data_IF_193767059218
#
_entry.id   IF_193767059218
#
_cell.length_a   1.000
_cell.length_b   1.000
_cell.length_c   1.000
_cell.angle_alpha   90.00
_cell.angle_beta   90.00
_cell.angle_gamma   90.00
#
_symmetry.space_group_name_H-M   'P 1'
#
loop_
_entity.id
_entity.type
_entity.pdbx_description
1 polymer ?
#
# COMPACT_ATOMS: atom_id res chain seq x y z
N UNK A 1 -12.90 -9.36 -29.81
CA UNK A 1 -13.16 -9.22 -28.13
C UNK A 1 -12.37 -10.10 -27.41
N UNK A 2 -11.65 -9.63 -26.49
CA UNK A 2 -10.70 -9.84 -25.68
C UNK A 2 -11.75 -11.07 -24.84
N UNK A 3 -11.03 -12.39 -24.75
CA UNK A 3 -11.63 -13.74 -23.70
C UNK A 3 -11.90 -13.20 -22.40
N UNK A 4 -10.99 -11.89 -21.52
CA UNK A 4 -11.19 -11.48 -20.15
C UNK A 4 -11.87 -10.40 -19.89
N UNK A 5 -12.84 -10.22 -19.35
CA UNK A 5 -13.75 -9.11 -19.46
C UNK A 5 -13.71 -8.85 -17.63
N UNK A 6 -13.18 -7.05 -17.48
CA UNK A 6 -12.98 -7.07 -16.02
C UNK A 6 -14.30 -6.01 -15.75
N UNK A 7 -15.06 -6.27 -14.93
CA UNK A 7 -16.02 -5.03 -14.39
C UNK A 7 -15.78 -4.25 -12.89
N UNK A 8 -15.62 -3.03 -12.95
CA UNK A 8 -14.97 -2.25 -12.01
C UNK A 8 -15.21 -1.11 -11.72
N UNK A 9 -14.74 -0.12 -10.71
CA UNK A 9 -15.08 1.50 -10.69
C UNK A 9 -13.56 2.25 -11.13
N UNK A 10 -13.33 2.73 -11.33
CA UNK A 10 -12.00 3.96 -11.63
C UNK A 10 -11.65 4.35 -10.53
N UNK A 11 -12.16 4.44 -9.22
CA UNK A 11 -11.90 4.88 -7.99
C UNK A 11 -11.55 3.90 -7.05
N UNK A 12 -12.51 2.63 -7.17
CA UNK A 12 -11.88 1.25 -6.24
C UNK A 12 -10.43 0.90 -7.24
N UNK A 13 -9.05 0.71 -5.44
CA UNK A 13 -8.30 0.53 -5.18
C UNK A 13 -7.41 -0.93 -5.90
N UNK A 14 -8.53 -2.05 -5.88
CA UNK A 14 -8.22 -3.73 -5.71
C UNK A 14 -8.54 -3.64 -7.42
N UNK A 15 -9.40 -2.90 -8.47
CA UNK A 15 -9.79 -2.23 -9.77
C UNK A 15 -8.59 -1.98 -10.26
N UNK A 16 -7.58 -1.05 -9.73
CA UNK A 16 -6.68 -0.51 -10.42
C UNK A 16 -5.78 -1.72 -9.95
N UNK A 17 -5.36 -2.20 -9.02
CA UNK A 17 -4.31 -3.54 -8.73
C UNK A 17 -4.48 -4.41 -10.01
N UNK A 18 -5.59 -5.19 -9.91
CA UNK A 18 -5.88 -5.90 -11.16
C UNK A 18 -5.65 -5.55 -12.33
N UNK A 19 -6.15 -4.70 -12.78
CA UNK A 19 -5.99 -3.74 -14.36
C UNK A 19 -4.35 -3.51 -14.82
N UNK A 20 -3.51 -2.93 -13.72
CA UNK A 20 -2.55 -2.56 -13.35
C UNK A 20 -1.65 -3.95 -13.59
N UNK A 21 -2.30 -5.42 -12.70
CA UNK A 21 -1.76 -6.55 -12.73
C UNK A 21 -1.62 -7.19 -14.55
N UNK A 22 -2.75 -7.21 -14.96
CA UNK A 22 -3.01 -7.41 -16.10
C UNK A 22 -2.65 -7.07 -17.59
N UNK A 23 -1.83 -5.61 -17.57
CA UNK A 23 -1.19 -4.78 -17.85
C UNK A 23 0.04 -5.29 -17.85
N UNK A 24 0.51 -5.49 -16.85
CA UNK A 24 2.14 -5.81 -16.84
C UNK A 24 2.58 -7.09 -17.28
N UNK A 25 1.50 -8.08 -16.77
CA UNK A 25 1.92 -9.43 -17.51
C UNK A 25 1.50 -9.36 -19.12
N UNK A 26 0.94 -7.89 -20.01
CA UNK A 26 0.65 -8.60 -21.07
C UNK A 26 -0.69 -9.60 -21.23
N UNK A 27 -1.65 -9.17 -20.15
CA UNK A 27 -3.05 -9.80 -20.53
C UNK A 27 -3.87 -9.25 -21.22
N UNK A 28 -4.40 -9.12 -22.29
CA UNK A 28 -5.44 -8.17 -23.12
C UNK A 28 -7.24 -8.60 -22.14
N UNK A 29 -6.87 -7.51 -22.00
CA UNK A 29 -8.69 -7.51 -21.47
C UNK A 29 -10.05 -6.33 -21.71
N UNK A 30 -10.97 -6.52 -21.49
CA UNK A 30 -12.14 -5.11 -21.75
C UNK A 30 -12.43 -4.86 -20.56
N UNK A 31 -12.11 -3.62 -20.59
CA UNK A 31 -12.06 -2.54 -19.11
C UNK A 31 -14.19 -1.94 -19.27
N UNK A 32 -14.79 -2.71 -18.31
CA UNK A 32 -16.36 -1.92 -18.03
C UNK A 32 -16.28 -1.20 -16.86
N UNK A 33 -16.49 -0.11 -17.19
CA UNK A 33 -16.36 0.63 -15.97
C UNK A 33 -17.94 0.58 -15.25
N UNK A 34 -18.47 0.15 -13.98
CA UNK A 34 -19.87 0.03 -13.98
C UNK A 34 -20.13 1.15 -13.22
N UNK A 35 -19.49 2.37 -13.57
CA UNK A 35 -20.22 3.60 -12.67
C UNK A 35 -21.12 4.02 -13.41
N UNK A 36 -22.31 4.15 -12.87
CA UNK A 36 -23.80 4.56 -13.83
C UNK A 36 -23.89 3.59 -15.28
N UNK A 37 -22.87 2.51 -14.99
CA UNK A 37 -23.73 1.02 -15.87
C UNK A 37 -24.81 0.22 -15.20
N UNK A 38 -25.93 0.34 -15.28
CA UNK A 38 -27.54 -0.61 -14.94
C UNK A 38 -26.87 -2.18 -15.19
N UNK A 39 -26.77 -2.44 -16.60
CA UNK A 39 -26.29 -3.63 -16.85
C UNK A 39 -25.02 -4.24 -16.22
N UNK A 40 -23.64 -3.32 -16.43
CA UNK A 40 -22.98 -4.15 -15.69
C UNK A 40 -22.78 -4.29 -13.83
N UNK A 41 -24.20 -3.57 -13.44
CA UNK A 41 -23.84 -3.71 -12.42
C UNK A 41 -24.83 -4.67 -12.08
N UNK A 42 -25.57 -5.05 -12.86
CA UNK A 42 -26.72 -6.66 -13.12
C UNK A 42 -25.58 -7.75 -13.33
N UNK A 43 -25.30 -8.00 -13.97
CA UNK A 43 -24.20 -9.22 -14.27
C UNK A 43 -23.26 -9.24 -13.42
N UNK A 44 -22.72 -8.36 -12.47
CA UNK A 44 -21.70 -8.43 -11.42
C UNK A 44 -22.54 -8.70 -9.74
N UNK A 45 -23.96 -8.27 -9.77
CA UNK A 45 -24.76 -8.95 -9.07
C UNK A 45 -25.33 -10.60 -9.00
N UNK A 46 -25.11 -10.57 -10.70
CA UNK A 46 -25.99 -11.95 -10.93
C UNK A 46 -24.58 -12.99 -10.45
N UNK A 47 -23.62 -12.64 -11.14
CA UNK A 47 -22.38 -13.29 -11.10
C UNK A 47 -21.70 -13.72 -9.66
N UNK A 48 -22.12 -12.73 -8.63
CA UNK A 48 -21.69 -12.65 -7.00
C UNK A 48 -23.15 -13.29 -6.43
N UNK A 49 -23.77 -13.72 -6.52
CA UNK A 49 -24.85 -14.04 -5.49
C UNK A 49 -25.78 -12.74 -5.40
N UNK A 50 -26.21 -11.89 -6.10
CA UNK A 50 -27.17 -10.80 -5.55
C UNK A 50 -26.01 -9.75 -5.02
N UNK A 51 -24.65 -9.48 -4.96
CA UNK A 51 -23.59 -8.84 -4.10
C UNK A 51 -22.83 -7.47 -5.38
N UNK A 52 -22.40 -6.49 -5.46
CA UNK A 52 -21.74 -6.07 -6.07
C UNK A 52 -20.25 -6.02 -5.18
N UNK A 53 -19.51 -6.55 -5.86
CA UNK A 53 -17.92 -7.29 -5.67
C UNK A 53 -17.53 -6.95 -6.60
N UNK A 54 -16.61 -5.46 -6.67
CA UNK A 54 -15.19 -5.48 -7.73
C UNK A 54 -14.08 -5.41 -7.10
N UNK A 55 -13.00 -5.47 -8.38
CA UNK A 55 -13.44 -6.03 -9.24
C UNK A 55 -14.08 -7.79 -9.93
N UNK A 56 -14.87 -7.81 -10.09
CA UNK A 56 -15.24 -8.91 -10.91
C UNK A 56 -14.87 -9.11 -12.21
N UNK A 57 -14.05 -10.28 -12.73
CA UNK A 57 -13.45 -10.44 -13.69
C UNK A 57 -14.14 -12.07 -14.19
N UNK A 58 -14.03 -11.67 -15.55
CA UNK A 58 -15.02 -12.81 -16.47
C UNK A 58 -14.38 -13.54 -17.70
N UNK A 59 -13.80 -14.68 -17.35
CA UNK A 59 -13.08 -15.28 -18.29
C UNK A 59 -13.83 -16.41 -19.83
N UNK A 60 -13.22 -16.32 -20.34
CA UNK A 60 -13.95 -16.44 -21.79
C UNK A 60 -14.22 -18.29 -21.70
N UNK A 61 -13.97 -18.78 -20.64
CA UNK A 61 -14.36 -20.30 -20.25
C UNK A 61 -15.69 -20.22 -19.57
N UNK A 62 -16.19 -18.85 -19.00
CA UNK A 62 -17.63 -18.54 -18.28
C UNK A 62 -17.27 -18.52 -16.92
N UNK A 63 -15.83 -19.15 -16.37
CA UNK A 63 -15.71 -18.58 -14.72
C UNK A 63 -15.81 -17.40 -14.75
N UNK A 64 -15.50 -16.90 -13.53
CA UNK A 64 -15.20 -15.68 -12.96
C UNK A 64 -14.78 -15.66 -11.91
N UNK A 65 -13.99 -14.62 -11.54
CA UNK A 65 -13.22 -14.61 -9.80
C UNK A 65 -13.89 -12.97 -9.53
N UNK A 66 -14.12 -12.85 -8.53
CA UNK A 66 -14.69 -11.79 -7.84
C UNK A 66 -13.10 -10.80 -6.70
N UNK A 67 -13.19 -9.85 -6.41
CA UNK A 67 -11.98 -9.31 -5.82
C UNK A 67 -10.48 -10.31 -5.89
N UNK A 68 -10.49 -10.93 -7.20
CA UNK A 68 -9.03 -11.77 -7.07
C UNK A 68 -7.92 -11.16 -6.75
N UNK A 69 -7.10 -11.79 -5.91
CA UNK A 69 -5.88 -11.14 -5.50
C UNK A 69 -4.71 -11.66 -6.91
N UNK A 70 -3.62 -11.30 -6.78
CA UNK A 70 -3.07 -11.22 -7.80
C UNK A 70 -2.16 -12.56 -8.28
N UNK A 71 -2.29 -13.66 -6.97
CA UNK A 71 -2.32 -14.64 -7.24
C UNK A 71 -2.85 -15.52 -7.73
N UNK A 72 -4.44 -15.42 -7.27
CA UNK A 72 -5.40 -16.06 -7.71
C UNK A 72 -5.43 -15.88 -9.21
N UNK A 73 -5.00 -14.59 -9.61
CA UNK A 73 -5.17 -14.28 -11.38
C UNK A 73 -3.80 -14.84 -11.67
N UNK A 74 -2.83 -14.89 -11.09
CA UNK A 74 -2.05 -15.08 -12.05
C UNK A 74 -1.90 -17.25 -12.09
N UNK A 75 -2.98 -17.88 -11.35
CA UNK A 75 -2.94 -18.94 -10.94
C UNK A 75 -4.00 -19.33 -12.16
N UNK A 76 -5.14 -18.57 -12.42
CA UNK A 76 -6.06 -18.75 -13.18
C UNK A 76 -5.32 -18.83 -14.83
N UNK A 77 -4.45 -17.67 -15.00
CA UNK A 77 -3.59 -17.33 -16.30
C UNK A 77 -2.47 -18.49 -16.47
N UNK A 78 -2.35 -19.25 -15.54
CA UNK A 78 -1.31 -19.94 -15.90
C UNK A 78 0.07 -19.36 -16.40
N UNK A 79 0.05 -18.04 -15.31
CA UNK A 79 1.49 -17.27 -15.51
C UNK A 79 2.72 -18.07 -14.96
N UNK A 80 3.75 -17.88 -15.07
CA UNK A 80 4.72 -17.90 -14.50
C UNK A 80 5.06 -17.31 -13.12
N UNK A 81 5.78 -18.20 -11.87
CA UNK A 81 5.70 -17.94 -10.50
C UNK A 81 7.24 -17.95 -10.15
N UNK A 82 8.20 -18.86 -11.06
CA UNK A 82 9.34 -18.84 -11.02
C UNK A 82 10.13 -17.99 -11.26
N UNK A 83 11.33 -17.51 -10.49
CA UNK A 83 12.52 -16.43 -11.31
C UNK A 83 13.09 -17.93 -12.32
N UNK A 84 13.70 -17.25 -13.54
CA UNK A 84 15.04 -17.78 -14.35
C UNK A 84 16.21 -18.19 -13.15
N UNK A 85 16.68 -17.59 -12.61
CA UNK A 85 18.00 -17.82 -11.68
C UNK A 85 17.92 -18.53 -10.25
N UNK A 86 18.24 -19.00 -9.40
CA UNK A 86 18.12 -19.46 -8.20
C UNK A 86 19.22 -18.91 -7.24
N UNK A 87 19.76 -17.87 -8.08
CA UNK A 87 21.52 -17.54 -7.23
C UNK A 87 21.55 -15.99 -7.58
N UNK A 88 21.19 -15.26 -6.92
CA UNK A 88 22.07 -13.32 -6.73
C UNK A 88 22.60 -13.01 -5.84
N UNK A 89 22.91 -11.72 -6.29
CA UNK A 89 23.82 -10.94 -5.37
C UNK A 89 22.75 -10.14 -4.61
N UNK A 90 21.79 -9.52 -4.62
CA UNK A 90 20.58 -9.17 -3.81
C UNK A 90 19.22 -9.68 -4.44
N UNK A 91 18.82 -10.20 -2.91
CA UNK A 91 16.71 -10.58 -3.74
C UNK A 91 16.26 -9.85 -2.64
N UNK A 92 15.53 -8.60 -3.46
CA UNK A 92 14.45 -7.57 -2.98
C UNK A 92 12.98 -7.97 -2.48
N UNK A 93 12.70 -8.46 -1.19
CA UNK A 93 11.38 -8.65 -0.79
C UNK A 93 10.09 -6.99 -1.00
N UNK A 94 9.53 -7.20 -2.09
CA UNK A 94 8.71 -6.02 -2.50
C UNK A 94 9.01 -4.61 -3.16
N UNK A 95 7.85 -5.29 -4.56
CA UNK A 95 8.52 -4.16 -5.68
C UNK A 95 7.65 -2.64 -5.14
N UNK A 96 7.42 -2.06 -4.16
CA UNK A 96 7.04 -0.75 -4.11
C UNK A 96 8.19 0.22 -4.57
N UNK A 97 8.15 1.91 -4.54
CA UNK A 97 9.05 2.58 -4.56
C UNK A 97 10.30 2.38 -3.83
N UNK A 98 10.41 1.82 -2.46
CA UNK A 98 11.90 1.94 -2.07
C UNK A 98 12.70 0.22 -3.03
N UNK A 99 11.73 -0.96 -3.05
CA UNK A 99 12.38 -1.92 -3.78
C UNK A 99 12.80 -1.75 -4.87
N UNK A 100 12.46 -1.22 -6.15
CA UNK A 100 12.22 -0.66 -7.20
C UNK A 100 13.66 -0.10 -7.58
N UNK A 101 13.37 1.09 -6.24
CA UNK A 101 14.44 2.01 -6.75
C UNK A 101 16.26 1.42 -6.24
N UNK A 102 16.21 0.71 -5.32
CA UNK A 102 17.18 -0.21 -4.93
C UNK A 102 17.40 -1.06 -5.91
N UNK A 103 17.04 -1.75 -6.71
CA UNK A 103 16.61 -3.14 -7.74
C UNK A 103 17.66 -1.59 -8.86
N UNK A 104 16.86 -0.58 -9.21
CA UNK A 104 17.91 0.07 -10.02
C UNK A 104 19.00 0.55 -9.78
N UNK A 105 19.41 0.81 -8.67
CA UNK A 105 20.65 1.53 -8.37
C UNK A 105 21.56 -0.03 -8.14
N UNK A 106 21.33 -0.98 -7.68
CA UNK A 106 22.19 -2.04 -7.64
C UNK A 106 22.14 -2.72 -8.49
N UNK A 107 21.59 -3.07 -9.94
CA UNK A 107 21.70 -3.61 -11.41
C UNK A 107 22.55 -2.40 -12.41
N UNK A 108 22.71 -1.11 -11.79
CA UNK A 108 23.52 -0.30 -12.47
C UNK A 108 24.89 -0.49 -12.17
N UNK A 109 24.90 -0.96 -10.96
CA UNK A 109 26.14 -1.56 -10.55
C UNK A 109 26.39 -3.22 -10.87
N UNK A 110 26.01 -3.55 -11.81
CA UNK A 110 26.40 -5.01 -12.20
C UNK A 110 25.85 -5.89 -11.26
N UNK A 111 25.26 -5.74 -9.90
CA UNK A 111 24.10 -6.86 -9.32
C UNK A 111 23.44 -7.34 -9.83
N UNK A 112 23.47 -9.00 -9.52
CA UNK A 112 22.18 -9.75 -10.30
C UNK A 112 21.23 -9.33 -9.02
N UNK A 113 19.88 -8.79 -9.53
CA UNK A 113 18.95 -8.74 -9.03
C UNK A 113 17.75 -8.82 -8.88
N UNK A 114 16.98 -9.61 -8.02
CA UNK A 114 16.01 -10.31 -7.90
C UNK A 114 15.06 -9.13 -6.95
N UNK A 115 13.65 -9.03 -7.81
CA UNK A 115 12.74 -8.50 -6.76
C UNK A 115 11.35 -9.47 -6.75
N UNK A 116 11.27 -9.90 -5.77
CA UNK A 116 10.15 -10.68 -4.84
C UNK A 116 8.81 -9.80 -4.84
N UNK A 117 7.43 -9.44 -5.24
CA UNK A 117 6.21 -9.17 -4.54
C UNK A 117 4.91 -10.02 -4.61
N UNK A 118 4.54 -9.84 -3.54
CA UNK A 118 3.16 -10.68 -3.82
C UNK A 118 1.46 -10.11 -4.31
N UNK A 119 1.68 -9.03 -4.27
CA UNK A 119 0.64 -7.69 -4.84
C UNK A 119 0.88 -6.94 -6.06
N UNK A 120 1.49 -7.13 -6.35
CA UNK A 120 2.32 -6.14 -7.73
C UNK A 120 3.03 -5.01 -7.67
N UNK A 121 3.70 -4.81 -8.60
CA UNK A 121 4.64 -3.86 -8.88
C UNK A 121 4.06 -2.23 -8.54
N UNK A 122 4.99 -1.87 -7.74
CA UNK A 122 4.75 -0.12 -7.21
C UNK A 122 4.35 0.21 -6.11
N UNK A 123 3.66 -0.85 -5.57
CA UNK A 123 3.09 -0.98 -4.26
C UNK A 123 2.36 -0.01 -3.84
N UNK A 124 1.79 0.27 -2.63
CA UNK A 124 0.86 1.40 -2.74
C UNK A 124 1.03 2.53 -3.81
N UNK A 125 1.90 3.23 -3.90
CA UNK A 125 1.94 4.29 -5.19
C UNK A 125 1.32 4.25 -6.31
N UNK A 126 1.63 2.60 -6.76
CA UNK A 126 0.87 2.03 -7.96
C UNK A 126 -0.33 2.11 -8.05
N UNK A 127 -1.30 2.23 -7.05
CA UNK A 127 -2.79 2.29 -6.78
C UNK A 127 -3.21 3.44 -6.28
N UNK A 128 -2.40 4.54 -6.13
CA UNK A 128 -2.70 5.53 -5.54
C UNK A 128 -3.53 6.39 -6.98
N UNK A 129 -4.40 7.35 -6.68
CA UNK A 129 -4.92 8.16 -7.58
C UNK A 129 -3.82 9.05 -8.51
N UNK A 130 -3.47 9.96 -7.51
CA UNK A 130 -2.52 11.02 -7.63
C UNK A 130 -1.92 11.09 -7.14
N UNK A 131 -0.42 11.87 -7.02
CA UNK A 131 0.35 12.02 -6.39
C UNK A 131 1.11 13.17 -6.78
N UNK A 132 0.50 14.26 -6.24
CA UNK A 132 0.98 16.27 -5.90
C UNK A 132 2.48 16.00 -5.30
N UNK A 133 2.16 15.59 -4.39
CA UNK A 133 4.13 15.88 -3.37
C UNK A 133 5.10 15.29 -3.86
N UNK A 134 5.16 14.52 -5.33
CA UNK A 134 6.17 13.84 -5.57
C UNK A 134 7.34 14.98 -6.43
N UNK A 135 8.30 15.59 -5.87
CA UNK A 135 8.98 16.21 -6.50
C UNK A 135 9.75 16.11 -7.81
N UNK A 136 9.65 16.82 -8.74
CA UNK A 136 10.07 16.70 -10.36
C UNK A 136 8.70 16.76 -11.14
N UNK A 137 7.54 16.86 -10.38
CA UNK A 137 6.14 16.81 -11.16
C UNK A 137 4.90 17.72 -10.56
N UNK A 138 5.24 19.35 -11.15
CA UNK A 138 4.39 20.35 -11.32
C UNK A 138 2.65 20.29 -10.90
N UNK A 139 2.62 19.61 -11.70
CA UNK A 139 1.43 19.03 -12.41
C UNK A 139 0.31 17.91 -11.97
N UNK A 140 1.53 17.64 -10.70
CA UNK A 140 1.00 15.95 -10.14
C UNK A 140 1.67 14.69 -11.00
N UNK A 141 1.23 13.48 -10.81
CA UNK A 141 1.31 12.12 -11.47
C UNK A 141 0.02 11.00 -11.52
N UNK A 142 0.29 10.48 -11.52
CA UNK A 142 -0.89 9.25 -11.48
C UNK A 142 -0.35 8.43 -11.26
N UNK A 143 -0.15 7.55 -9.77
CA UNK A 143 0.76 6.73 -9.13
C UNK A 143 0.69 5.91 -9.87
N UNK A 144 0.01 5.01 -10.52
CA UNK A 144 0.32 3.57 -11.71
C UNK A 144 1.08 3.98 -12.37
N UNK A 145 0.84 5.57 -13.03
CA UNK A 145 1.91 6.20 -14.54
C UNK A 145 3.52 5.93 -13.49
N UNK A 146 3.46 6.47 -12.16
CA UNK A 146 4.94 6.55 -11.89
C UNK A 146 5.48 5.60 -11.55
N UNK A 147 5.14 4.66 -11.05
CA UNK A 147 5.03 3.36 -10.51
C UNK A 147 5.39 2.52 -11.91
N UNK A 148 4.94 2.59 -13.40
CA UNK A 148 5.11 1.93 -14.51
C UNK A 148 6.44 2.53 -15.04
N UNK A 149 6.99 3.62 -14.83
CA UNK A 149 8.15 4.09 -14.93
C UNK A 149 9.30 3.71 -14.06
N UNK A 150 9.16 3.36 -12.79
CA UNK A 150 10.22 2.55 -11.95
C UNK A 150 10.47 1.13 -12.74
N UNK A 151 8.95 0.64 -12.87
CA UNK A 151 9.42 -1.22 -13.14
C UNK A 151 10.08 -0.71 -14.58
N UNK A 152 9.75 -0.24 -15.90
CA UNK A 152 10.51 -0.12 -16.84
C UNK A 152 11.88 0.29 -16.54
N UNK A 153 12.05 1.28 -16.01
CA UNK A 153 13.74 1.23 -15.46
C UNK A 153 14.67 0.19 -14.84
N UNK A 154 13.73 0.22 -14.13
CA UNK A 154 14.67 -1.60 -13.56
C UNK A 154 14.28 -2.60 -14.56
N UNK A 155 13.49 -2.77 -15.57
CA UNK A 155 13.70 -3.86 -16.18
C UNK A 155 14.65 -3.51 -17.43
N UNK A 156 14.76 -2.33 -17.93
CA UNK A 156 15.77 -1.31 -18.77
C UNK A 156 17.26 -2.12 -18.30
N UNK A 157 17.54 -2.25 -17.11
CA UNK A 157 18.74 -2.34 -16.26
C UNK A 157 18.84 -3.91 -16.01
N UNK A 158 18.12 -4.88 -16.53
CA UNK A 158 17.89 -6.27 -16.56
C UNK A 158 17.34 -6.68 -14.80
N UNK A 159 17.19 -6.17 -13.95
CA UNK A 159 16.38 -6.61 -12.77
C UNK A 159 15.28 -7.48 -13.44
N UNK A 160 15.32 -8.61 -12.53
CA UNK A 160 14.10 -9.58 -12.70
C UNK A 160 12.98 -9.81 -11.74
N UNK A 161 12.24 -9.41 -11.99
CA UNK A 161 10.70 -9.05 -11.44
C UNK A 161 9.82 -10.27 -11.26
N UNK A 162 9.89 -10.61 -10.13
CA UNK A 162 8.64 -12.07 -9.77
C UNK A 162 7.35 -11.32 -9.05
N UNK A 163 6.34 -10.90 -9.66
CA UNK A 163 5.27 -10.86 -9.19
C UNK A 163 4.20 -11.96 -8.76
N UNK A 164 2.97 -11.57 -8.03
CA UNK A 164 2.44 -12.60 -7.30
C UNK A 164 2.73 -13.44 -6.48
N UNK A 165 4.03 -13.52 -6.12
CA UNK A 165 4.91 -14.70 -4.81
C UNK A 165 5.10 -13.59 -3.71
N UNK A 166 4.15 -14.77 -2.83
CA UNK A 166 4.97 -14.30 -1.69
C UNK A 166 6.22 -14.86 -0.68
N UNK A 167 7.05 -14.11 -0.25
CA UNK A 167 8.02 -14.65 0.97
C UNK A 167 7.62 -14.66 2.03
N UNK A 168 7.99 -16.60 2.37
CA UNK A 168 7.77 -17.27 3.48
C UNK A 168 8.57 -16.99 4.58
N UNK A 169 10.05 -16.65 4.01
CA UNK A 169 10.81 -16.85 4.90
C UNK A 169 12.01 -16.08 4.69
N UNK A 170 13.39 -15.56 5.32
CA UNK A 170 14.43 -14.99 4.51
C UNK A 170 15.33 -15.37 6.18
N UNK A 171 16.10 -16.32 5.17
CA UNK A 171 16.97 -16.94 6.56
C UNK A 171 18.60 -17.20 6.22
N UNK A 172 19.26 -16.61 6.75
CA UNK A 172 21.01 -17.42 6.85
C UNK A 172 21.28 -18.71 6.72
N UNK A 173 21.38 -18.93 6.28
CA UNK A 173 22.22 -20.92 5.90
C UNK A 173 23.40 -20.99 6.48
N UNK A 174 24.33 -20.22 6.96
CA UNK A 174 25.68 -20.07 7.73
C UNK A 174 26.48 -20.44 6.84
N UNK A 175 26.44 -20.21 5.85
CA UNK A 175 27.54 -20.33 4.71
C UNK A 175 28.12 -18.91 4.18
N UNK A 176 27.17 -17.75 4.42
CA UNK A 176 27.44 -16.52 3.90
C UNK A 176 26.42 -16.24 2.96
N UNK A 177 25.45 -16.92 2.87
CA UNK A 177 24.77 -16.75 1.92
C UNK A 177 22.79 -16.52 2.72
N UNK A 178 22.17 -15.83 1.80
CA UNK A 178 20.68 -15.90 2.70
C UNK A 178 19.51 -16.91 2.03
N UNK A 179 19.04 -17.80 2.34
CA UNK A 179 17.57 -18.47 1.78
C UNK A 179 16.75 -17.90 1.69
N UNK A 180 16.19 -17.27 0.39
CA UNK A 180 14.74 -16.69 0.39
C UNK A 180 13.62 -17.68 0.10
N UNK A 181 12.91 -17.81 0.49
CA UNK A 181 11.67 -19.23 0.51
C UNK A 181 10.83 -18.54 0.19
N UNK A 182 9.54 -18.74 -0.41
CA UNK A 182 8.05 -18.70 -1.39
C UNK A 182 7.29 -19.74 -1.12
N UNK A 183 6.12 -19.06 -1.10
CA UNK A 183 4.96 -19.66 -0.88
C UNK A 183 4.75 -21.09 -1.85
N UNK A 184 5.44 -20.87 -3.25
CA UNK A 184 5.72 -21.71 -4.63
C UNK A 184 6.01 -22.74 -3.96
N UNK A 185 7.40 -22.75 -2.53
CA UNK A 185 8.14 -23.62 -2.52
C UNK A 185 9.43 -23.58 -3.03
N UNK A 186 9.50 -22.43 -3.87
CA UNK A 186 10.78 -22.32 -4.41
C UNK A 186 11.83 -21.65 -3.69
N UNK A 187 13.35 -22.10 -3.70
CA UNK A 187 14.60 -21.19 -3.07
C UNK A 187 15.26 -20.44 -4.07
N UNK A 188 15.87 -19.04 -3.41
CA UNK A 188 16.57 -18.10 -4.00
C UNK A 188 17.45 -18.20 -3.54
N UNK A 189 18.65 -18.38 -3.18
CA UNK A 189 20.18 -17.67 -2.64
C UNK A 189 20.31 -16.45 -3.16
N UNK A 190 20.87 -15.95 -2.15
CA UNK A 190 21.72 -14.72 -1.79
C UNK A 190 22.74 -13.58 -1.34
N UNK A 191 23.60 -13.31 -1.52
CA UNK A 191 24.65 -12.69 -0.53
C UNK A 191 24.12 -11.31 -0.22
N UNK A 192 22.61 -10.89 -0.26
CA UNK A 192 22.67 -9.52 0.41
C UNK A 192 20.47 -9.63 -0.05
N UNK A 193 19.75 -9.37 0.92
CA UNK A 193 18.90 -9.34 1.14
C UNK A 193 18.02 -8.10 1.51
N UNK A 194 16.92 -7.39 0.77
CA UNK A 194 16.51 -6.32 1.19
C UNK A 194 15.06 -6.60 1.70
N UNK A 195 14.75 -5.99 3.09
CA UNK A 195 13.06 -6.19 3.42
C UNK A 195 12.60 -4.56 2.59
N UNK A 196 11.99 -4.43 1.79
CA UNK A 196 11.23 -3.42 1.32
C UNK A 196 9.62 -3.65 0.95
N UNK A 197 9.03 -4.31 1.96
CA UNK A 197 7.43 -4.91 2.03
C UNK A 197 6.97 -4.02 2.57
N UNK A 198 6.74 -3.21 2.85
CA UNK A 198 6.44 -1.44 3.45
C UNK A 198 5.18 -1.66 4.58
N UNK A 199 4.56 -1.11 4.25
CA UNK A 199 3.04 -0.76 5.54
C UNK A 199 1.54 -0.59 5.27
N UNK A 200 0.59 -0.87 5.60
CA UNK A 200 -0.44 -1.38 5.33
C UNK A 200 -1.29 -0.23 6.34
N UNK A 201 -2.48 0.72 5.95
CA UNK A 201 -3.45 1.56 6.72
C UNK A 201 -3.82 0.29 7.66
N UNK A 202 -4.19 0.69 8.64
CA UNK A 202 -5.19 -0.01 9.84
C UNK A 202 -6.84 0.17 9.33
N UNK A 203 -7.53 -0.71 9.43
CA UNK A 203 -9.07 -0.26 8.81
C UNK A 203 -9.75 -0.45 10.27
N UNK A 204 -10.77 0.29 9.94
CA UNK A 204 -12.02 0.98 10.54
C UNK A 204 -12.12 -0.68 11.54
N UNK A 205 -12.69 -1.23 10.24
CA UNK A 205 -13.22 -2.65 9.99
C UNK A 205 -15.08 -2.13 10.11
N UNK A 206 -15.29 -0.89 10.01
CA UNK A 206 -17.02 -0.59 9.80
C UNK A 206 -17.39 -0.99 8.39
N UNK A 207 -18.74 -1.43 8.80
CA UNK A 207 -19.23 -1.11 7.74
C UNK A 207 -19.44 -1.20 6.04
N UNK A 208 -18.93 -1.04 5.28
CA UNK A 208 -18.99 -0.38 4.36
C UNK A 208 -18.07 0.48 4.31
N UNK A 209 -16.75 0.06 4.87
CA UNK A 209 -15.60 1.03 4.36
C UNK A 209 -15.02 0.45 3.18
N UNK A 210 -14.62 -0.53 3.17
CA UNK A 210 -14.25 -1.11 1.65
C UNK A 210 -14.21 -0.66 0.28
N UNK A 211 -15.73 -1.01 0.56
CA UNK A 211 -16.76 -0.24 -0.55
C UNK A 211 -16.77 1.21 -0.88
N UNK A 212 -15.66 2.40 -0.22
CA UNK A 212 -15.93 3.37 -0.33
C UNK A 212 -14.60 4.02 -0.26
N UNK A 213 -13.37 3.13 0.08
CA UNK A 213 -11.99 3.78 -0.15
C UNK A 213 -11.64 4.21 -1.78
N UNK A 214 -11.13 5.18 -1.54
CA UNK A 214 -10.67 5.90 -2.52
C UNK A 214 -12.57 7.41 -3.23
N UNK A 215 -13.28 6.32 -2.68
CA UNK A 215 -14.46 6.82 -3.14
C UNK A 215 -15.36 8.31 -2.17
N UNK A 216 -14.51 8.50 -1.09
CA UNK A 216 -14.55 9.46 0.25
C UNK A 216 -13.52 8.78 1.12
N UNK A 217 -13.08 7.98 1.28
CA UNK A 217 -12.46 7.18 2.12
C UNK A 217 -11.12 7.16 2.34
N UNK A 218 -9.90 7.68 3.08
CA UNK A 218 -8.95 8.31 2.23
C UNK A 218 -7.73 7.89 3.50
N UNK A 219 -6.38 7.37 3.39
CA UNK A 219 -4.98 6.89 4.55
C UNK A 219 -4.24 8.00 4.29
N UNK A 220 -4.49 9.40 3.66
CA UNK A 220 -3.05 10.52 3.24
C UNK A 220 -4.09 11.75 2.84
N UNK A 221 -4.03 12.74 4.17
CA UNK A 221 -4.14 13.91 3.84
C UNK A 221 -3.52 14.86 3.16
N UNK A 222 -2.22 14.82 2.76
CA UNK A 222 -1.53 15.30 1.90
C UNK A 222 -1.40 14.96 0.52
N UNK A 223 -1.96 13.67 0.13
CA UNK A 223 -2.14 13.54 -1.44
C UNK A 223 -3.78 13.77 -1.60
N UNK A 224 -4.43 13.71 -0.50
CA UNK A 224 -5.93 13.81 -1.14
C UNK A 224 -7.16 15.04 -0.43
N UNK A 225 -6.11 15.19 0.07
CA UNK A 225 -7.02 16.86 1.10
C UNK A 225 -7.36 17.36 0.03
N UNK A 226 -6.08 18.28 -0.47
CA UNK A 226 -6.57 18.90 -1.83
C UNK A 226 -7.34 19.20 -2.63
N UNK A 227 -8.04 18.20 -3.02
CA UNK A 227 -9.00 17.56 -3.57
C UNK A 227 -10.22 17.82 -3.18
N UNK A 228 -10.70 18.06 -1.35
CA UNK A 228 -11.73 18.67 -1.02
C UNK A 228 -11.85 20.21 -0.72
N UNK A 229 -10.98 21.39 -1.59
CA UNK A 229 -10.93 22.56 -1.22
C UNK A 229 -12.24 22.87 -1.83
N UNK A 230 -12.67 24.04 -0.56
CA UNK A 230 -13.78 24.57 -0.28
C UNK A 230 -15.32 23.34 0.06
N UNK A 231 -14.97 22.18 0.17
CA UNK A 231 -15.83 21.79 1.22
C UNK A 231 -16.22 21.76 2.51
N UNK A 232 -17.36 21.61 3.18
CA UNK A 232 -17.95 21.93 4.19
C UNK A 232 -17.55 21.67 5.79
N UNK A 233 -17.31 20.08 5.24
CA UNK A 233 -16.62 19.04 6.48
C UNK A 233 -15.81 18.22 6.26
N UNK A 234 -14.41 17.81 6.44
CA UNK A 234 -14.38 16.58 6.39
C UNK A 234 -14.00 15.69 8.14
N UNK A 235 -13.98 14.73 7.91
CA UNK A 235 -13.98 13.85 8.93
C UNK A 235 -12.61 13.52 9.14
N UNK A 236 -11.63 13.15 10.72
CA UNK A 236 -10.15 12.61 10.60
C UNK A 236 -11.14 11.57 11.69
N UNK A 237 -10.67 10.13 11.40
CA UNK A 237 -10.70 8.77 12.55
C UNK A 237 -9.27 8.78 13.03
N UNK A 238 -8.96 8.78 14.12
CA UNK A 238 -7.91 8.82 15.15
C UNK A 238 -7.51 10.15 15.64
N UNK A 239 -7.69 10.25 17.22
CA UNK A 239 -6.71 11.68 17.98
C UNK A 239 -5.28 11.23 18.27
N UNK A 240 -4.81 10.19 17.91
CA UNK A 240 -2.98 10.18 17.47
C UNK A 240 -2.13 11.66 17.32
N UNK A 241 -1.06 11.18 16.95
CA UNK A 241 -0.36 12.38 16.70
C UNK A 241 -0.22 12.93 15.04
N UNK A 242 -0.37 11.46 14.38
CA UNK A 242 -1.08 11.80 12.81
C UNK A 242 -1.78 12.39 12.69
N UNK A 243 -3.39 11.91 13.02
CA UNK A 243 -4.31 12.55 12.94
C UNK A 243 -4.95 13.88 13.49
N UNK A 244 -4.04 14.24 14.81
CA UNK A 244 -4.15 15.66 15.05
C UNK A 244 -3.32 16.26 13.61
N UNK A 245 -2.46 16.26 13.05
CA UNK A 245 -1.24 16.90 12.60
C UNK A 245 -2.30 16.78 11.21
N UNK A 246 -2.50 15.69 10.51
CA UNK A 246 -3.29 15.53 9.55
C UNK A 246 -4.42 16.69 9.41
N UNK A 247 -5.29 16.25 10.36
CA UNK A 247 -6.23 17.08 10.87
C UNK A 247 -6.36 18.80 10.47
N UNK A 248 -5.57 18.88 11.62
CA UNK A 248 -4.50 20.68 11.24
C UNK A 248 -4.31 21.49 10.14
N UNK A 249 -3.94 20.27 9.14
CA UNK A 249 -3.45 20.11 8.13
C UNK A 249 -4.78 20.28 6.96
N UNK A 250 -5.40 19.34 7.08
CA UNK A 250 -7.14 19.24 5.70
C UNK A 250 -7.65 20.42 6.87
N UNK A 251 -7.30 21.80 7.41
CA UNK A 251 -8.01 22.86 7.83
C UNK A 251 -7.91 24.13 6.85
N UNK A 252 -7.14 23.64 6.11
CA UNK A 252 -6.54 24.94 4.46
C UNK A 252 -7.56 24.51 3.57
N UNK A 253 -8.35 23.31 3.51
CA UNK A 253 -9.31 22.82 2.17
C UNK A 253 -10.51 22.76 2.75
N UNK A 254 -11.14 22.70 4.05
CA UNK A 254 -12.38 22.87 4.26
C UNK A 254 -12.87 23.49 5.21
N UNK A 255 -14.18 24.01 5.60
CA UNK A 255 -14.80 24.96 6.65
C UNK A 255 -14.85 24.56 8.39
N UNK A 256 -14.58 22.87 8.43
CA UNK A 256 -14.94 22.54 9.32
C UNK A 256 -14.34 20.70 9.28
N UNK A 257 -13.06 20.62 10.24
CA UNK A 257 -12.86 19.05 10.27
C UNK A 257 -13.07 18.64 11.70
N UNK A 258 -13.89 17.36 11.33
CA UNK A 258 -14.24 16.91 13.21
C UNK A 258 -13.35 15.17 13.29
N UNK A 259 -12.55 15.58 14.17
CA UNK A 259 -11.91 14.46 14.82
C UNK A 259 -12.57 13.43 15.99
N UNK A 260 -12.92 12.53 15.49
CA UNK A 260 -13.26 11.03 16.00
C UNK A 260 -12.27 10.54 16.52
N UNK A 261 -12.23 9.97 18.12
CA UNK A 261 -11.31 9.72 18.69
C UNK A 261 -12.27 8.60 19.67
N UNK A 262 -12.26 7.12 19.68
CA UNK A 262 -12.44 5.69 20.90
C UNK A 262 -12.06 6.57 22.16
N UNK A 263 -11.53 6.81 22.50
CA UNK A 263 -11.16 7.23 24.04
C UNK A 263 -11.43 8.43 24.15
N UNK A 264 -11.35 8.27 25.94
CA UNK A 264 -11.88 9.53 26.46
C UNK A 264 -10.88 10.64 26.31
N UNK A 265 -10.12 10.79 25.92
CA UNK A 265 -9.17 11.42 25.34
C UNK A 265 -8.50 11.16 23.95
N UNK A 266 -7.84 12.37 23.93
CA UNK A 266 -6.50 12.80 22.41
C UNK A 266 -5.00 12.24 22.81
N UNK A 267 -4.73 11.46 22.23
CA UNK A 267 -3.72 10.51 22.49
C UNK A 267 -2.18 11.30 21.82
N UNK A 268 -2.53 12.12 21.05
CA UNK A 268 -1.50 13.17 20.16
C UNK A 268 -0.71 14.07 21.68
N UNK A 269 0.75 14.53 20.80
CA UNK A 269 1.39 15.39 21.85
C UNK A 269 0.39 16.28 22.69
N UNK A 270 0.54 16.79 23.60
CA UNK A 270 0.16 18.42 24.19
C UNK A 270 0.01 19.49 23.63
N UNK A 271 1.30 19.49 23.19
CA UNK A 271 1.42 20.69 22.06
C UNK A 271 0.31 20.68 20.64
N UNK A 272 0.01 19.48 20.10
CA UNK A 272 -1.14 18.74 19.10
C UNK A 272 -2.76 19.01 19.81
N UNK A 273 -2.73 18.87 20.75
CA UNK A 273 -3.77 18.57 21.36
C UNK A 273 -4.27 20.02 21.85
N UNK A 274 -3.51 20.88 21.97
CA UNK A 274 -3.79 22.21 22.58
C UNK A 274 -4.14 23.40 21.35
N UNK A 275 -3.19 22.81 19.97
CA UNK A 275 -3.45 23.17 18.98
C UNK A 275 -4.96 23.19 17.98
N UNK A 276 -4.95 21.91 18.22
CA UNK A 276 -6.73 20.97 17.82
C UNK A 276 -7.68 21.75 18.74
N UNK A 277 -7.47 21.97 19.84
CA UNK A 277 -8.60 22.22 20.98
C UNK A 277 -8.89 23.22 20.81
N UNK A 278 -8.25 24.11 20.49
CA UNK A 278 -8.59 25.48 20.12
C UNK A 278 -8.32 26.35 18.89
N UNK A 279 -8.51 25.43 18.11
CA UNK A 279 -8.19 26.04 16.46
C UNK A 279 -10.02 26.16 15.59
N UNK A 280 -10.24 27.25 15.44
CA UNK A 280 -11.70 27.70 15.44
C UNK A 280 -12.57 26.59 14.52
N UNK A 281 -11.54 25.98 13.52
CA UNK A 281 -11.95 25.09 12.05
C UNK A 281 -12.28 23.86 13.17
N UNK A 282 -11.93 22.69 13.91
CA UNK A 282 -11.66 21.81 14.57
C UNK A 282 -13.03 21.35 15.60
N UNK A 283 -13.64 20.50 15.14
CA UNK A 283 -14.30 19.78 16.12
C UNK A 283 -13.56 18.41 16.69
N UNK A 284 -13.67 18.11 18.24
CA UNK A 284 -13.25 16.87 18.54
C UNK A 284 -14.39 16.35 19.29
N UNK A 285 -14.74 14.80 18.65
CA UNK A 285 -15.83 13.89 19.23
C UNK A 285 -14.74 12.16 20.08
N UNK A 286 -14.99 12.82 21.27
CA UNK A 286 -14.28 11.63 22.01
C UNK A 286 -15.51 10.74 22.37
N UNK A 287 -14.87 9.82 22.73
CA UNK A 287 -15.20 7.86 23.04
C UNK A 287 -16.47 7.79 21.98
N UNK A 288 -16.04 8.17 21.19
CA UNK A 288 -17.10 7.30 19.30
C UNK A 288 -16.58 6.88 18.56
N UNK A 289 -17.00 6.05 18.47
CA UNK A 289 -16.40 4.91 17.26
C UNK A 289 -17.04 5.10 16.01
N UNK A 290 -16.87 4.67 14.82
CA UNK A 290 -17.75 4.51 13.38
C UNK A 290 -17.95 3.11 13.68
N UNK A 291 -19.63 3.11 13.41
CA UNK A 291 -20.19 1.64 12.89
C UNK A 291 -20.47 1.47 11.80
N UNK A 292 -20.46 2.53 10.80
CA UNK A 292 -20.86 2.13 9.40
C UNK A 292 -20.38 3.42 8.11
N UNK A 293 -19.63 3.22 7.65
CA UNK A 293 -20.08 3.90 6.13
C UNK A 293 -21.33 3.52 5.56
N UNK A 294 -21.61 4.50 4.89
CA UNK A 294 -23.04 4.18 3.36
C UNK A 294 -22.38 5.41 2.28
N UNK A 295 -22.73 5.12 0.95
CA UNK A 295 -22.87 5.83 0.14
C UNK A 295 -24.00 6.56 -0.17
N UNK A 296 -23.91 7.31 -0.87
CA UNK A 296 -24.57 8.44 -1.44
C UNK A 296 -26.32 7.63 -2.08
N UNK A 297 -27.71 7.56 -1.57
CA UNK A 297 -28.41 7.04 -2.91
C UNK A 297 -28.57 7.84 -4.31
N UNK A 298 -27.73 8.28 -4.64
CA UNK A 298 -27.23 8.94 -6.11
C UNK A 298 -27.44 8.01 -6.87
N UNK A 299 -27.12 6.84 -6.23
CA UNK A 299 -26.06 5.77 -7.09
C UNK A 299 -24.27 5.96 -7.69
N UNK A 300 -24.09 7.44 -7.19
CA UNK A 300 -22.61 7.86 -7.52
C UNK A 300 -21.72 6.57 -6.80
N UNK A 301 -21.87 5.99 -5.95
CA UNK A 301 -21.11 4.90 -5.22
C UNK A 301 -20.31 5.88 -4.35
N UNK A 302 -20.25 7.29 -4.20
CA UNK A 302 -19.61 7.98 -3.18
C UNK A 302 -19.79 8.05 -1.85
N UNK A 303 -18.80 8.48 -0.90
CA UNK A 303 -19.59 8.57 0.54
C UNK A 303 -20.54 9.41 0.63
N UNK A 304 -21.42 8.81 1.70
CA UNK A 304 -22.50 9.73 2.22
C UNK A 304 -23.09 10.17 2.96
N UNK A 305 -23.14 9.08 4.13
CA UNK A 305 -22.97 9.20 5.32
C UNK A 305 -21.79 8.36 6.23
N UNK A 306 -21.62 8.75 7.46
CA UNK A 306 -20.92 8.16 8.57
C UNK A 306 -21.70 8.01 9.70
N UNK A 307 -22.38 6.65 10.06
CA UNK A 307 -22.62 6.43 11.30
C UNK A 307 -21.69 6.29 12.27
N UNK A 308 -21.65 7.22 13.45
CA UNK A 308 -20.98 7.44 14.49
C UNK A 308 -21.87 6.64 15.59
N UNK A 309 -21.23 5.95 16.98
CA UNK A 309 -21.52 5.42 17.64
C UNK A 309 -20.76 6.04 18.95
N UNK A 310 -21.64 6.32 19.84
CA UNK A 310 -20.79 7.07 21.22
C UNK A 310 -21.20 5.59 21.76
N UNK A 311 -19.91 5.55 22.35
CA UNK A 311 -19.52 4.11 23.49
C UNK A 311 -19.95 4.00 24.37
N UNK A 312 -20.24 5.29 25.10
CA UNK A 312 -20.55 4.93 26.75
C UNK A 312 -22.34 4.99 26.39
N UNK A 313 -23.27 5.64 25.76
CA UNK A 313 -24.06 5.33 25.64
C UNK A 313 -25.17 4.39 24.72
N UNK A 314 -24.35 4.39 23.58
CA UNK A 314 -24.65 3.35 22.55
C UNK A 314 -25.07 4.26 21.44
N UNK A 315 -25.65 5.42 21.88
CA UNK A 315 -26.46 6.34 20.62
C UNK A 315 -25.68 6.28 19.37
N UNK A 316 -26.67 6.57 18.58
CA UNK A 316 -25.93 6.67 17.36
C UNK A 316 -26.19 8.42 16.37
N UNK A 317 -25.11 8.58 15.81
CA UNK A 317 -25.36 9.65 15.27
C UNK A 317 -24.32 9.89 13.88
N UNK A 318 -25.40 10.35 13.14
CA UNK A 318 -25.53 10.48 11.30
C UNK A 318 -24.61 11.35 11.24
N UNK A 319 -23.32 11.74 10.40
CA UNK A 319 -22.69 12.72 9.75
C UNK A 319 -22.69 12.37 8.69
N UNK A 320 -22.23 13.54 7.55
CA UNK A 320 -22.36 14.12 6.39
C UNK A 320 -21.58 14.60 5.47
N UNK A 321 -19.83 13.79 6.21
CA UNK A 321 -18.65 14.75 5.54
C UNK A 321 -18.60 14.44 3.98
N UNK A 322 -17.92 15.33 3.44
CA UNK A 322 -17.38 15.41 2.13
C UNK A 322 -16.52 14.09 1.91
N UNK A 323 -15.33 14.17 3.06
CA UNK A 323 -14.60 12.73 3.16
C UNK A 323 -13.87 12.85 4.22
N UNK A 324 -13.31 11.63 4.48
CA UNK A 324 -13.03 11.10 5.87
C UNK A 324 -11.14 10.26 5.21
N UNK A 325 -10.70 10.21 6.58
CA UNK A 325 -9.77 10.30 6.62
C UNK A 325 -9.14 9.42 7.96
N UNK A 326 -8.45 7.96 7.81
CA UNK A 326 -8.43 7.49 8.47
C UNK A 326 -7.22 7.48 8.93
N UNK A 327 -6.63 7.62 10.06
CA UNK A 327 -5.42 7.85 11.01
C UNK A 327 -5.08 6.91 11.79
N UNK A 328 -5.75 5.08 12.32
CA UNK A 328 -5.81 5.11 13.40
C UNK A 328 -4.38 4.30 13.25
N UNK A 329 -3.34 4.34 12.57
CA UNK A 329 -2.16 3.54 12.84
C UNK A 329 -1.81 2.52 11.16
N UNK A 330 -0.78 1.98 11.55
CA UNK A 330 0.11 1.35 10.39
C UNK A 330 0.50 0.17 11.04
N UNK A 331 0.22 -0.80 10.39
CA UNK A 331 0.47 -2.09 10.19
C UNK A 331 1.74 -2.39 9.36
N UNK A 332 3.20 -2.67 9.85
CA UNK A 332 4.24 -2.77 9.24
C UNK A 332 3.87 -4.68 8.06
N UNK A 333 4.27 -5.03 6.69
CA UNK A 333 4.13 -6.23 6.40
C UNK A 333 5.18 -7.25 6.88
N UNK A 334 5.51 -7.30 8.28
CA UNK A 334 6.37 -8.11 8.60
C UNK A 334 5.86 -9.53 9.11
N UNK A 335 4.65 -10.03 9.02
CA UNK A 335 4.13 -11.42 9.90
C UNK A 335 4.94 -12.33 9.07
N UNK A 336 5.64 -12.45 8.44
CA UNK A 336 6.32 -13.61 7.67
C UNK A 336 7.79 -13.65 8.08
N UNK A 337 8.31 -12.58 8.95
CA UNK A 337 9.31 -12.57 9.88
C UNK A 337 9.21 -12.16 11.06
N UNK A 338 8.58 -12.97 12.02
CA UNK A 338 8.50 -13.34 13.10
C UNK A 338 9.37 -14.34 13.96
N UNK A 339 10.04 -13.18 14.38
CA UNK A 339 11.51 -14.44 15.19
C UNK A 339 12.51 -14.42 14.55
N UNK A 340 12.47 -13.98 13.00
CA UNK A 340 13.87 -13.80 12.05
C UNK A 340 14.50 -12.76 12.54
N UNK A 341 14.29 -11.33 12.48
CA UNK A 341 14.71 -10.23 13.01
C UNK A 341 13.78 -9.47 13.84
N UNK A 342 15.12 -8.60 14.62
CA UNK A 342 14.48 -7.41 15.49
C UNK A 342 13.37 -6.56 15.16
N UNK A 343 12.34 -6.81 15.56
CA UNK A 343 11.01 -6.12 15.58
C UNK A 343 11.03 -4.50 16.91
N UNK A 344 10.28 -3.73 16.22
CA UNK A 344 9.54 -2.68 17.47
C UNK A 344 8.39 -3.18 18.15
N UNK A 345 8.04 -2.89 19.48
CA UNK A 345 6.61 -3.09 19.77
C UNK A 345 5.43 -2.78 18.83
N UNK A 346 5.98 -2.13 17.86
CA UNK A 346 4.83 -1.45 16.75
C UNK A 346 4.75 -2.93 15.53
N UNK A 347 6.08 -3.76 15.65
CA UNK A 347 6.27 -4.64 14.61
C UNK A 347 6.84 -4.05 13.16
N UNK A 348 7.62 -2.75 13.12
CA UNK A 348 8.40 -2.59 12.46
C UNK A 348 10.19 -2.83 12.23
N UNK A 349 10.27 -3.29 11.62
CA UNK A 349 11.92 -3.45 11.49
C UNK A 349 12.71 -2.71 12.14
N UNK A 350 13.83 -3.06 12.75
CA UNK A 350 14.79 -2.63 13.92
C UNK A 350 15.87 -2.89 12.49
N UNK A 351 16.54 -1.25 12.69
CA UNK A 351 18.03 -1.57 11.47
C UNK A 351 19.01 -0.48 12.68
N UNK A 352 19.87 -0.33 11.97
CA UNK A 352 21.14 0.11 12.26
C UNK A 352 21.03 1.62 11.17
N UNK A 353 21.98 2.25 11.13
CA UNK A 353 22.04 3.72 10.26
C UNK A 353 22.71 3.24 9.34
N UNK A 354 22.83 2.17 8.87
CA UNK A 354 22.99 1.32 7.66
C UNK A 354 22.47 0.53 6.33
N UNK A 355 20.89 1.08 7.52
CA UNK A 355 19.72 -0.21 6.98
C UNK A 355 20.15 -1.21 7.32
N UNK A 356 21.27 -1.93 7.68
CA UNK A 356 21.21 -3.37 8.24
C UNK A 356 20.04 -4.15 9.67
N UNK A 357 19.26 -4.90 9.46
CA UNK A 357 18.96 -6.00 10.19
C UNK A 357 19.54 -6.43 11.64
N UNK A 358 18.92 -7.23 12.63
CA UNK A 358 19.86 -7.98 13.33
C UNK A 358 20.52 -9.55 12.21
N UNK A 359 20.01 -9.45 11.03
CA UNK A 359 20.52 -10.54 10.65
C UNK A 359 22.03 -10.13 9.42
N UNK A 360 23.16 -10.64 9.30
CA UNK A 360 24.10 -9.89 8.88
C UNK A 360 23.81 -10.30 7.24
N UNK A 361 24.14 -9.08 6.26
CA UNK A 361 23.28 -9.05 4.99
C UNK A 361 22.43 -9.06 4.52
N UNK A 362 21.22 -9.03 5.64
CA UNK A 362 19.51 -8.45 5.77
C UNK A 362 19.65 -7.06 5.95
N UNK A 363 18.88 -6.54 4.92
CA UNK A 363 18.59 -4.91 4.96
C UNK A 363 17.24 -4.82 4.82
N UNK A 364 16.61 -3.38 5.73
CA UNK A 364 15.06 -3.02 5.17
C UNK A 364 15.38 -1.84 5.35
N UNK A 365 14.16 -1.14 3.95
CA UNK A 365 14.17 0.12 4.14
C UNK A 365 12.59 0.43 3.32
N UNK A 366 12.30 2.20 3.53
CA UNK A 366 10.98 2.60 3.52
C UNK A 366 10.20 2.40 4.45
N UNK A 367 8.55 1.81 4.12
CA UNK A 367 7.60 1.97 5.12
C UNK A 367 7.62 0.52 6.28
N UNK A 368 8.59 -0.43 5.96
CA UNK A 368 8.69 -1.51 6.73
C UNK A 368 9.21 -1.26 7.85
N UNK A 369 10.19 0.11 7.90
CA UNK A 369 11.41 -0.04 9.08
C UNK A 369 10.88 1.14 10.05
N UNK A 370 11.38 0.95 11.22
CA UNK A 370 11.22 2.12 12.33
C UNK A 370 12.11 3.06 12.04
N UNK A 371 11.67 4.59 12.35
CA UNK A 371 11.93 5.79 11.92
C UNK A 371 11.45 5.81 10.57
N UNK A 372 11.24 5.68 9.60
CA UNK A 372 10.43 5.77 8.21
C UNK A 372 9.88 6.68 8.55
N UNK A 373 9.62 8.18 7.54
CA UNK A 373 8.93 8.91 7.41
C UNK A 373 7.13 8.63 6.41
N UNK A 374 7.25 7.35 5.93
CA UNK A 374 6.18 6.70 5.55
C UNK A 374 5.65 7.72 4.32
N UNK A 375 6.13 8.84 3.69
CA UNK A 375 6.01 9.08 2.62
C UNK A 375 6.63 8.54 1.04
N UNK A 376 6.49 8.71 -0.04
CA UNK A 376 7.16 8.52 -1.38
C UNK A 376 8.02 8.70 -1.96
N UNK A 377 8.99 9.47 -1.42
CA UNK A 377 10.09 10.87 -1.34
C UNK A 377 10.90 10.32 -0.84
N UNK A 378 10.51 9.79 0.60
CA UNK A 378 11.31 9.29 1.82
C UNK A 378 11.79 7.84 1.16
N UNK A 379 10.74 7.29 1.29
CA UNK A 379 11.06 5.55 0.32
C UNK A 379 11.69 5.51 -1.07
N UNK A 380 11.69 6.27 -1.79
CA UNK A 380 12.38 6.50 -2.92
C UNK A 380 14.04 6.74 -2.37
N UNK A 381 14.15 7.82 -1.81
CA UNK A 381 15.57 8.15 -1.06
C UNK A 381 15.99 7.28 -0.03
N UNK A 382 15.39 6.40 0.89
CA UNK A 382 16.04 5.29 1.38
C UNK A 382 16.16 4.22 0.80
N UNK A 383 15.62 3.60 -0.38
CA UNK A 383 15.90 2.84 -1.21
C UNK A 383 17.24 2.95 -1.83
N UNK A 384 17.51 4.21 -2.51
CA UNK A 384 18.93 4.24 -2.99
C UNK A 384 19.94 4.70 -1.83
N UNK A 385 19.95 4.68 -0.53
CA UNK A 385 20.75 4.64 0.42
C UNK A 385 21.26 3.43 0.71
N UNK A 386 20.26 2.63 0.86
CA UNK A 386 20.29 1.20 1.30
C UNK A 386 20.82 0.25 -0.14
N UNK A 387 20.89 0.76 -1.35
CA UNK A 387 22.09 0.08 -2.02
C UNK A 387 23.29 0.09 -1.63
N UNK A 388 23.58 1.67 -1.56
CA UNK A 388 25.34 1.98 -1.56
C UNK A 388 25.33 1.39 -0.32
N UNK A 389 24.47 0.97 1.12
CA UNK A 389 24.94 0.15 2.07
C UNK A 389 25.39 -1.23 1.48
N UNK A 390 24.24 -1.80 0.87
CA UNK A 390 24.25 -3.38 0.63
C UNK A 390 25.99 -3.34 -0.19
N UNK A 391 26.13 -2.82 -1.04
CA UNK A 391 27.11 -2.58 -2.30
C UNK A 391 28.38 -2.45 -1.29
N UNK A 392 28.50 -1.54 -0.59
CA UNK A 392 29.64 -1.80 0.25
C UNK A 392 29.88 -2.77 1.68
N UNK A 393 29.07 -3.36 1.97
CA UNK A 393 28.72 -4.51 2.45
C UNK A 393 29.61 -6.01 1.65
N UNK A 394 28.63 -6.19 0.47
CA UNK A 394 28.86 -6.84 -0.34
C UNK A 394 30.82 -6.78 -1.06
N UNK A 395 31.29 -5.72 -1.23
CA UNK A 395 32.56 -5.38 -1.03
C UNK A 395 33.48 -5.67 0.00
N UNK A 396 32.76 -5.80 1.00
CA UNK A 396 33.57 -6.10 1.93
C UNK A 396 33.61 -7.66 2.41
N UNK A 397 32.72 -8.20 2.22
CA UNK A 397 32.20 -10.04 1.99
C UNK A 397 33.67 -10.28 0.64
N UNK A 398 33.80 -9.80 -0.36
CA UNK A 398 34.52 -10.25 -1.14
C UNK A 398 35.88 -9.92 -0.40
N UNK A 399 36.39 -8.83 -0.14
CA UNK A 399 37.24 -8.63 0.44
C UNK A 399 37.76 -9.85 1.59
N UNK A 400 37.06 -10.03 2.51
CA UNK A 400 37.30 -10.85 3.70
C UNK A 400 37.27 -12.49 2.48
N UNK A 401 36.82 -12.76 2.37
CA UNK A 401 36.56 -14.23 0.97
C UNK A 401 37.93 -14.64 -0.09
N UNK A 402 38.83 -13.58 0.26
CA UNK A 402 39.99 -13.70 -0.49
C UNK A 402 41.07 -13.97 0.27
N UNK A 403 41.24 -13.87 1.51
CA UNK A 403 42.31 -14.30 2.04
C UNK A 403 42.59 -15.44 2.83
#
# INVERSE_FOLDING_TARGET
MTDIQLYGASWCPDCRRAKKFLSDQRVPFDWHDIDGDDEGIRLVEERNGGKRIIPTIVFGDGSHLAEPTNEELAEKLGLARSAMMHVYDLVIVGGGPTGLTTAIYAARENLETLVIDSKGLGGQAGITERLDNYPGFPDGVGGAELADRFVRQAQRYGVELLQAVSVTTVTDDGHRELDVETATGDHYHARAALLATGSSYRRTEAAGEDDLIGAGIHFCATCDGPFYKGSSELMVIGGGNSGLEEGLFLTGFTDRVVVVERSDRLRGSKLLQDKVMNHPKMEVLLEHGVAAFRAKDDGSGKLGTVELEDLQTGEKLGRHPQGVFVFIGLDPNTGFLQGQVTLDDRGFVATDPTFMTSIPGVFAAGDVRDGSTKQLASAVGEGAAAAIQIRGYLDRMEREGTG
#
